data_IF_250969204329
#
_entry.id   IF_250969204329
#
_cell.length_a   1.000
_cell.length_b   1.000
_cell.length_c   1.000
_cell.angle_alpha   90.00
_cell.angle_beta   90.00
_cell.angle_gamma   90.00
#
_symmetry.space_group_name_H-M   'P 1'
#
loop_
_entity.id
_entity.type
_entity.pdbx_description
1 polymer ?
#
# COMPACT_ATOMS: atom_id res chain seq x y z
N UNK A 1 5.82 -4.28 -9.81
CA UNK A 1 4.68 -4.96 -8.57
C UNK A 1 3.42 -4.85 -8.70
N UNK A 2 2.58 -5.71 -9.19
CA UNK A 2 1.30 -5.60 -9.32
C UNK A 2 0.47 -5.68 -7.97
N UNK A 3 -0.51 -5.07 -7.26
CA UNK A 3 -0.67 -5.60 -6.35
C UNK A 3 -2.61 -4.93 -6.13
N UNK A 4 -3.09 -6.21 -6.02
CA UNK A 4 -4.35 -6.13 -5.52
C UNK A 4 -4.97 -5.68 -4.57
N UNK A 5 -5.27 -4.04 -4.81
CA UNK A 5 -5.83 -3.46 -3.67
C UNK A 5 -7.34 -3.50 -3.31
N UNK A 6 -7.34 -3.68 -1.90
CA UNK A 6 -9.28 -2.94 -1.48
C UNK A 6 -8.95 -1.90 -0.87
N UNK A 7 -9.38 -0.44 -1.85
CA UNK A 7 -9.10 0.90 -1.25
C UNK A 7 -10.74 1.15 -0.76
N UNK A 8 -10.80 0.92 0.47
CA UNK A 8 -11.76 1.62 1.30
C UNK A 8 -12.44 3.00 1.65
N UNK A 9 -11.89 3.45 0.79
CA UNK A 9 -11.87 5.11 0.62
C UNK A 9 -12.97 5.38 0.19
N UNK A 10 -13.36 5.06 -1.47
CA UNK A 10 -14.07 5.61 -2.65
C UNK A 10 -14.49 4.81 -3.57
N UNK A 11 -15.85 4.61 -3.44
CA UNK A 11 -16.73 4.09 -4.61
C UNK A 11 -17.00 2.34 -4.14
N UNK A 12 -17.57 1.71 -4.89
CA UNK A 12 -18.02 0.58 -4.09
C UNK A 12 -17.07 -0.73 -4.29
N UNK A 13 -17.46 -1.16 -3.42
CA UNK A 13 -16.34 -2.41 -2.31
C UNK A 13 -15.62 -3.44 -3.71
N UNK A 14 -14.98 -2.92 -4.91
CA UNK A 14 -14.57 -3.46 -5.63
C UNK A 14 -12.67 -3.32 -5.77
N UNK A 15 -12.30 -4.70 -5.87
CA UNK A 15 -10.76 -4.80 -5.75
C UNK A 15 -10.35 -3.63 -7.07
N UNK A 16 -9.39 -2.97 -6.82
CA UNK A 16 -8.88 -2.15 -7.84
C UNK A 16 -7.47 -3.01 -8.40
N UNK A 17 -6.99 -3.49 -9.26
CA UNK A 17 -5.47 -3.84 -9.79
C UNK A 17 -4.68 -2.75 -9.70
N UNK A 18 -3.56 -2.29 -9.03
CA UNK A 18 -2.76 -1.14 -9.00
C UNK A 18 -1.15 -1.69 -8.81
N UNK A 19 -0.40 -0.97 -9.60
CA UNK A 19 0.83 -1.03 -10.33
C UNK A 19 1.56 -0.35 -9.89
N UNK A 20 2.79 -0.93 -9.29
CA UNK A 20 3.72 0.44 -8.56
C UNK A 20 5.40 0.27 -9.03
N UNK A 21 6.60 0.78 -8.87
CA UNK A 21 7.57 0.01 -9.25
C UNK A 21 8.23 1.17 -8.22
N UNK A 22 9.99 0.85 -7.67
CA UNK A 22 11.03 1.78 -7.40
C UNK A 22 10.54 1.85 -5.76
N UNK A 23 10.14 0.63 -5.53
CA UNK A 23 10.20 0.03 -3.62
C UNK A 23 11.42 0.13 -3.06
N UNK A 24 11.30 1.13 -2.36
CA UNK A 24 12.54 1.45 -1.00
C UNK A 24 11.45 1.10 0.33
N UNK A 25 12.15 0.69 1.06
CA UNK A 25 12.15 0.48 2.60
C UNK A 25 12.56 2.43 2.87
N UNK A 26 11.14 3.41 3.98
CA UNK A 26 11.91 4.76 3.91
C UNK A 26 11.73 4.66 5.38
N UNK A 27 10.84 3.53 6.38
CA UNK A 27 10.68 3.68 8.11
C UNK A 27 10.06 2.54 8.13
N UNK A 28 10.66 2.37 9.36
CA UNK A 28 10.49 1.11 10.04
C UNK A 28 10.14 1.66 11.43
N UNK A 29 8.94 0.84 11.89
CA UNK A 29 8.37 0.66 13.59
C UNK A 29 7.43 -0.52 14.11
N UNK A 30 7.07 -0.08 15.49
CA UNK A 30 6.54 -1.01 15.91
C UNK A 30 5.52 -1.87 15.52
N UNK A 31 4.58 -0.90 14.36
CA UNK A 31 3.58 -1.45 13.94
C UNK A 31 3.86 -1.98 12.71
N UNK A 32 4.96 -1.81 12.07
CA UNK A 32 5.36 -2.56 10.52
C UNK A 32 5.81 -1.36 9.61
N UNK A 33 6.45 -1.50 8.77
CA UNK A 33 7.16 -1.11 7.40
C UNK A 33 6.73 0.11 6.71
N UNK A 34 7.46 0.86 6.35
CA UNK A 34 6.90 1.95 5.03
C UNK A 34 7.32 1.79 4.15
N UNK A 35 7.17 1.55 3.06
CA UNK A 35 8.04 1.94 1.36
C UNK A 35 7.21 3.01 1.10
N UNK A 36 8.53 3.49 0.14
CA UNK A 36 8.38 4.47 -0.96
C UNK A 36 8.35 3.68 -2.06
N UNK A 37 7.18 4.30 -3.02
CA UNK A 37 6.66 3.51 -4.44
C UNK A 37 6.34 4.33 -5.26
N UNK A 38 6.18 4.67 -6.92
CA UNK A 38 6.06 4.87 -7.47
C UNK A 38 4.67 4.30 -8.50
N UNK A 39 3.83 5.08 -8.53
CA UNK A 39 2.72 4.66 -9.06
C UNK A 39 2.70 4.32 -10.46
N UNK A 40 2.52 3.63 -11.29
CA UNK A 40 3.01 3.12 -12.62
C UNK A 40 2.13 4.18 -13.52
N UNK A 41 0.49 4.31 -13.53
CA UNK A 41 -0.56 5.62 -13.65
C UNK A 41 -0.52 6.74 -13.94
N UNK A 42 -0.04 7.25 -12.62
CA UNK A 42 0.29 9.00 -12.44
C UNK A 42 1.59 9.11 -12.21
N UNK A 43 2.12 8.13 -12.21
CA UNK A 43 3.50 8.34 -12.11
C UNK A 43 4.31 9.14 -10.70
N UNK A 44 3.13 9.13 -9.81
CA UNK A 44 3.42 9.81 -8.47
C UNK A 44 3.63 8.84 -7.19
N UNK A 45 4.56 9.31 -6.13
CA UNK A 45 5.17 9.12 -5.36
C UNK A 45 3.81 8.74 -4.34
N UNK A 46 4.40 7.22 -3.68
CA UNK A 46 3.65 7.18 -2.71
C UNK A 46 4.04 6.07 -1.18
N UNK A 47 3.24 6.09 0.03
CA UNK A 47 4.15 5.59 0.92
C UNK A 47 2.76 4.70 1.09
N UNK A 48 3.45 3.12 1.03
CA UNK A 48 3.14 1.73 1.43
C UNK A 48 3.52 1.71 2.98
N UNK A 49 2.04 1.53 3.65
CA UNK A 49 2.85 0.87 5.40
C UNK A 49 1.92 -0.21 5.32
N UNK A 50 2.82 -0.97 5.41
CA UNK A 50 2.72 -2.76 5.51
C UNK A 50 2.37 -2.93 6.97
N UNK A 51 1.28 -2.90 7.25
CA UNK A 51 1.19 -3.10 9.03
C UNK A 51 1.23 -5.04 9.33
N UNK A 52 0.83 -5.32 10.14
CA UNK A 52 1.19 -6.90 10.83
C UNK A 52 -0.44 -6.79 11.49
N UNK A 53 -0.93 -7.04 10.67
CA UNK A 53 -2.76 -7.11 10.67
C UNK A 53 -3.07 -8.37 11.88
N UNK A 54 -2.79 -7.98 13.41
CA UNK A 54 -2.85 -9.30 14.11
C UNK A 54 -4.64 -9.42 14.49
N UNK A 55 -4.92 -10.47 14.69
CA UNK A 55 -6.25 -11.46 14.39
C UNK A 55 -6.70 -10.16 16.16
N UNK A 56 -6.32 -10.18 16.95
CA UNK A 56 -6.70 -9.63 18.44
C UNK A 56 -7.07 -8.29 18.21
N UNK A 57 -6.73 -7.30 16.93
CA UNK A 57 -6.87 -5.67 17.28
C UNK A 57 -7.84 -6.34 15.93
N UNK A 58 -9.36 -6.31 16.02
CA UNK A 58 -10.06 -5.47 15.27
C UNK A 58 -10.25 -4.28 15.78
#
# INVERSE_FOLDING_TARGET
MCCRRQWEGQGPDRPQEVSYTDIKVIGNGSFGVVYQARLIDTQEWVAIKKVLQDKRFK
#
